data_IF_390424955711
#
_entry.id   IF_390424955711
#
_cell.length_a   1.000
_cell.length_b   1.000
_cell.length_c   1.000
_cell.angle_alpha   90.00
_cell.angle_beta   90.00
_cell.angle_gamma   90.00
#
_symmetry.space_group_name_H-M   'P 1'
#
loop_
_entity.id
_entity.type
_entity.pdbx_description
1 polymer ?
#
# COMPACT_ATOMS: atom_id res chain seq x y z
N UNK A 1 11.22 -8.44 11.38
CA UNK A 1 11.03 -6.81 11.58
C UNK A 1 9.67 -6.38 10.50
N UNK A 2 8.41 -6.13 11.16
CA UNK A 2 7.33 -6.81 10.47
C UNK A 2 6.80 -5.45 10.37
N UNK A 3 5.89 -5.36 9.15
CA UNK A 3 4.99 -4.10 8.95
C UNK A 3 3.67 -4.51 8.88
N UNK A 4 2.45 -4.56 9.90
CA UNK A 4 1.57 -4.02 10.03
C UNK A 4 0.86 -4.16 8.77
N UNK A 5 -0.34 -5.17 8.62
CA UNK A 5 -1.84 -5.51 8.02
C UNK A 5 -1.70 -7.29 7.34
N UNK A 6 -1.43 -7.44 8.21
CA UNK A 6 -1.17 -9.20 7.66
C UNK A 6 -2.93 -10.02 7.43
N UNK A 7 -3.49 -9.55 7.39
CA UNK A 7 -5.43 -9.88 7.19
C UNK A 7 -5.87 -10.49 6.71
N UNK A 8 -5.38 -10.04 5.37
CA UNK A 8 -6.30 -10.09 4.21
C UNK A 8 -5.05 -10.93 2.96
N UNK A 9 -5.17 -12.10 2.35
CA UNK A 9 -4.62 -12.92 1.32
C UNK A 9 -4.12 -11.64 0.19
N UNK A 10 -4.61 -10.80 -0.06
CA UNK A 10 -4.29 -9.23 -0.93
C UNK A 10 -3.43 -8.39 -0.16
N UNK A 11 -3.13 -8.53 1.35
CA UNK A 11 -2.01 -7.22 1.78
C UNK A 11 -2.14 -6.01 1.20
N UNK A 12 -3.95 -5.45 1.19
CA UNK A 12 -4.13 -4.31 0.58
C UNK A 12 -4.58 -3.37 1.96
N UNK A 13 -4.06 -2.31 1.65
CA UNK A 13 -4.40 -1.57 2.47
C UNK A 13 -5.99 -1.01 2.20
N UNK A 14 -6.69 -0.63 2.92
CA UNK A 14 -8.31 -0.10 2.58
C UNK A 14 -8.90 0.94 3.51
N UNK A 15 -8.48 2.23 3.00
CA UNK A 15 -8.61 3.37 3.60
C UNK A 15 -10.53 3.63 3.98
N UNK A 16 -11.23 3.09 3.53
CA UNK A 16 -12.67 3.05 3.63
C UNK A 16 -13.00 1.73 4.91
N UNK A 17 -11.92 0.73 5.15
CA UNK A 17 -12.27 0.12 6.08
C UNK A 17 -11.82 0.66 7.52
N UNK A 18 -10.59 1.39 7.60
CA UNK A 18 -10.19 2.57 8.39
C UNK A 18 -10.82 2.96 8.75
N UNK A 19 -11.37 3.75 8.25
CA UNK A 19 -12.86 5.10 7.90
C UNK A 19 -13.60 4.59 8.75
N UNK A 20 -14.40 3.33 8.51
CA UNK A 20 -15.30 2.70 9.48
C UNK A 20 -15.11 2.22 10.53
N UNK A 21 -14.13 1.37 10.33
CA UNK A 21 -13.52 1.00 12.27
C UNK A 21 -13.29 2.30 13.13
N UNK A 22 -12.82 3.24 12.53
CA UNK A 22 -12.37 4.87 13.62
C UNK A 22 -13.97 5.49 13.89
N UNK A 23 -14.94 5.31 12.92
CA UNK A 23 -16.31 6.54 13.12
C UNK A 23 -15.69 7.85 12.41
N UNK A 24 -14.78 7.56 11.32
CA UNK A 24 -14.03 8.53 11.15
C UNK A 24 -14.70 8.83 9.65
N UNK A 25 -14.12 10.10 8.45
CA UNK A 25 -14.69 10.43 7.17
C UNK A 25 -13.37 9.59 6.24
N UNK A 26 -13.42 9.07 5.08
CA UNK A 26 -12.29 8.66 4.88
C UNK A 26 -11.50 10.00 4.35
N UNK A 27 -12.04 11.06 3.81
CA UNK A 27 -11.22 11.67 3.82
C UNK A 27 -10.20 12.00 5.05
N UNK A 28 -10.74 12.20 5.94
CA UNK A 28 -9.73 12.13 7.31
C UNK A 28 -8.59 11.34 7.15
N UNK A 29 -8.85 10.05 7.00
CA UNK A 29 -7.72 9.19 6.49
C UNK A 29 -7.05 9.45 5.69
N UNK A 30 -7.57 9.53 4.61
CA UNK A 30 -6.43 10.67 3.59
C UNK A 30 -5.65 11.78 3.86
N UNK A 31 -6.33 12.15 4.78
CA UNK A 31 -5.67 13.48 5.34
C UNK A 31 -4.24 12.66 5.75
N UNK A 32 -4.45 11.72 6.43
CA UNK A 32 -2.98 11.41 7.99
C UNK A 32 -2.38 10.64 6.93
N UNK A 33 -3.00 9.84 5.68
CA UNK A 33 -1.63 9.04 4.83
C UNK A 33 -0.68 10.10 4.41
N UNK A 34 -1.49 11.56 3.66
CA UNK A 34 -0.63 12.68 3.44
C UNK A 34 0.33 12.93 3.98
N UNK A 35 0.02 13.10 5.50
CA UNK A 35 0.92 13.12 6.62
C UNK A 35 1.89 11.76 6.58
N UNK A 36 2.26 10.67 6.40
CA UNK A 36 2.35 9.57 6.60
C UNK A 36 3.37 9.67 5.47
N UNK A 37 3.03 9.73 4.91
CA UNK A 37 3.92 9.67 3.13
C UNK A 37 4.92 10.80 3.40
N UNK A 38 4.11 12.00 3.10
CA UNK A 38 5.66 13.19 3.45
C UNK A 38 6.63 13.15 4.52
N UNK A 39 6.64 12.70 5.81
CA UNK A 39 7.39 11.93 6.79
C UNK A 39 8.00 10.67 6.72
N UNK A 40 8.11 10.23 5.18
CA UNK A 40 8.56 8.67 5.09
C UNK A 40 8.30 7.52 5.63
N UNK A 41 7.10 7.39 5.93
CA UNK A 41 6.17 6.31 6.99
C UNK A 41 5.43 5.46 6.11
N UNK A 42 4.68 5.90 4.77
CA UNK A 42 4.65 5.49 4.07
C UNK A 42 4.74 5.91 2.70
N UNK A 43 4.88 5.07 1.93
CA UNK A 43 4.96 4.99 0.49
C UNK A 43 4.10 3.88 -0.53
N UNK A 44 3.62 4.69 -1.65
CA UNK A 44 2.63 4.41 -2.36
C UNK A 44 3.05 4.22 -3.69
N UNK A 45 2.27 2.78 -4.69
CA UNK A 45 3.31 2.29 -5.65
C UNK A 45 1.29 2.12 -6.26
N UNK A 46 1.68 2.81 -7.78
CA UNK A 46 0.20 2.66 -8.75
C UNK A 46 0.41 2.05 -9.81
N UNK A 47 -0.32 0.61 -10.21
CA UNK A 47 -0.32 -0.57 -11.05
C UNK A 47 -1.23 -0.28 -11.59
N UNK A 48 -0.91 -0.68 -12.97
CA UNK A 48 -1.72 -0.73 -14.40
C UNK A 48 -2.12 -2.14 -14.29
N UNK A 49 -3.43 -2.91 -14.35
CA UNK A 49 -3.05 -4.12 -13.96
C UNK A 49 -3.44 -5.12 -15.34
N UNK A 50 -3.27 -4.25 -16.69
CA UNK A 50 -3.77 -4.03 -18.14
C UNK A 50 -5.03 -3.43 -18.42
N UNK A 51 -4.86 -3.79 -19.68
CA UNK A 51 -6.21 -3.69 -20.94
C UNK A 51 -7.43 -3.60 -19.68
N UNK A 52 -8.63 -2.64 -19.59
CA UNK A 52 -9.53 -2.86 -19.02
C UNK A 52 -9.87 -3.06 -17.71
N UNK A 53 -8.45 -4.02 -16.59
CA UNK A 53 -8.44 -3.93 -15.42
C UNK A 53 -8.09 -3.04 -14.83
N UNK A 54 -8.13 -1.68 -14.94
CA UNK A 54 -8.20 -0.35 -13.52
C UNK A 54 -6.33 -0.60 -13.27
N UNK A 55 -6.18 0.35 -12.17
CA UNK A 55 -4.76 0.99 -11.76
C UNK A 55 -5.17 0.58 -10.45
N UNK A 56 -4.45 -0.41 -9.96
CA UNK A 56 -4.31 -1.24 -8.49
C UNK A 56 -3.33 -0.28 -8.17
N UNK A 57 -3.79 0.59 -6.21
CA UNK A 57 -2.91 1.03 -5.39
C UNK A 57 -2.44 0.26 -4.46
N UNK A 58 -1.18 0.13 -4.04
CA UNK A 58 -0.26 -0.11 -3.03
C UNK A 58 0.22 0.94 -2.01
N UNK A 59 0.19 -0.03 -0.68
CA UNK A 59 0.34 1.32 0.15
C UNK A 59 1.65 0.17 0.84
N UNK A 60 2.27 0.96 1.43
CA UNK A 60 3.77 0.14 2.32
C UNK A 60 3.85 1.11 3.15
N UNK A 61 3.25 0.72 4.74
CA UNK A 61 3.63 1.48 5.90
C UNK A 61 5.02 0.99 6.57
N UNK A 62 5.20 1.84 6.76
CA UNK A 62 6.79 1.19 8.32
C UNK A 62 6.69 2.32 9.47
N UNK A 63 6.78 1.55 10.42
CA UNK A 63 7.12 2.35 11.97
C UNK A 63 8.28 2.96 12.10
N UNK A 64 9.62 2.66 10.76
CA UNK A 64 11.08 3.59 10.80
C UNK A 64 10.56 3.78 9.10
N UNK A 65 11.00 5.36 8.93
CA UNK A 65 11.36 6.01 7.84
C UNK A 65 11.50 5.15 6.84
N UNK A 66 11.41 4.65 5.47
CA UNK A 66 11.22 3.82 4.41
C UNK A 66 12.39 4.58 3.68
N UNK A 67 13.72 4.13 3.49
CA UNK A 67 15.17 4.08 2.88
C UNK A 67 14.17 4.15 1.34
N UNK A 68 15.10 4.77 0.20
CA UNK A 68 14.42 4.61 -0.93
C UNK A 68 14.94 3.62 -1.70
N UNK A 69 16.48 2.96 -1.12
CA UNK A 69 16.77 1.44 -1.51
C UNK A 69 15.60 0.26 -0.78
N UNK A 70 14.89 0.60 0.49
CA UNK A 70 14.31 -0.17 1.17
C UNK A 70 12.97 -0.24 0.18
N UNK A 71 12.71 1.00 -0.67
CA UNK A 71 11.85 1.11 -1.35
C UNK A 71 11.99 0.42 -2.69
N UNK A 72 13.07 0.29 -3.14
CA UNK A 72 13.36 -0.47 -4.66
C UNK A 72 13.01 -1.46 -4.19
N UNK A 73 13.48 -2.55 -3.01
CA UNK A 73 13.56 -3.97 -3.23
C UNK A 73 11.96 -4.17 -2.83
N UNK A 74 11.09 -3.15 -2.16
CA UNK A 74 10.03 -3.58 -1.90
C UNK A 74 8.91 -3.39 -3.64
N UNK A 75 9.40 -2.41 -4.27
CA UNK A 75 8.75 -2.55 -5.50
C UNK A 75 8.92 -3.75 -6.21
N UNK A 76 10.24 -4.04 -6.15
CA UNK A 76 10.73 -5.59 -7.04
C UNK A 76 10.18 -6.62 -6.65
N UNK A 77 9.80 -7.17 -4.89
CA UNK A 77 9.17 -8.03 -4.61
C UNK A 77 7.95 -7.66 -4.93
N UNK A 78 7.11 -6.96 -5.03
CA UNK A 78 5.78 -6.54 -5.56
C UNK A 78 5.60 -6.92 -6.89
N UNK A 79 6.39 -6.48 -7.60
CA UNK A 79 6.18 -7.05 -9.30
C UNK A 79 6.27 -8.40 -9.58
N UNK A 80 7.23 -8.79 -9.09
CA UNK A 80 7.17 -10.58 -8.70
C UNK A 80 6.40 -10.88 -8.46
N UNK A 81 5.25 -10.48 -7.44
CA UNK A 81 4.11 -10.96 -6.45
C UNK A 81 3.50 -10.90 -7.70
N UNK A 82 3.29 -9.65 -8.41
CA UNK A 82 2.44 -9.62 -9.65
C UNK A 82 2.24 -10.53 -10.62
N UNK A 83 3.82 -10.56 -10.76
CA UNK A 83 3.96 -11.33 -12.34
C UNK A 83 3.50 -12.90 -11.57
N UNK A 84 3.61 -13.79 -10.71
CA UNK A 84 3.23 -14.90 -10.22
C UNK A 84 2.25 -15.31 -10.48
N UNK A 85 0.96 -14.37 -10.01
CA UNK A 85 0.03 -14.09 -10.13
C UNK A 85 -1.06 -14.14 -11.33
N UNK A 86 -0.48 -13.95 -12.76
CA UNK A 86 -0.81 -13.51 -13.74
C UNK A 86 -0.41 -14.70 -14.62
N UNK A 87 0.28 -15.31 -14.36
CA UNK A 87 1.33 -16.65 -14.59
C UNK A 87 0.35 -18.05 -14.21
N UNK A 88 -0.76 -17.85 -13.20
CA UNK A 88 -1.49 -19.06 -12.64
C UNK A 88 -3.20 -19.15 -13.37
#
# INVERSE_FOLDING_TARGET
MMVVLANHPNWQVYPEEIAKRKGVSRDTVDSYFKILEKNGYLRIVKKGMGRGKGVRVFRFFSDVKISDFQFDIMKQRLNESISKLSTG
#
